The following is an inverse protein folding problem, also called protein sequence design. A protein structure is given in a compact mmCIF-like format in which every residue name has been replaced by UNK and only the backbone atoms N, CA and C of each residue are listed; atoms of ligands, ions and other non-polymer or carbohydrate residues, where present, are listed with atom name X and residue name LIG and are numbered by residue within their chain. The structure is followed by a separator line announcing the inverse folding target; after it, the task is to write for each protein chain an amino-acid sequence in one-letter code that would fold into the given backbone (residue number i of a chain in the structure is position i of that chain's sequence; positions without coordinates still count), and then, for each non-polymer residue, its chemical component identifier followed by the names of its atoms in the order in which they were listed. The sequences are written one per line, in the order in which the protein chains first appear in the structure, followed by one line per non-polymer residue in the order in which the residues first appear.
data_IF_501758412443
#
_entry.id   IF_501758412443
#
_cell.length_a   1.000
_cell.length_b   1.000
_cell.length_c   1.000
_cell.angle_alpha   90.00
_cell.angle_beta   90.00
_cell.angle_gamma   90.00
#
_symmetry.space_group_name_H-M   'P 1'
#
loop_
_entity.id
_entity.type
_entity.pdbx_description
1 polymer ?
#
# COMPACT_ATOMS: atom_id res chain seq x y z
N UNK A 1 -87.45 -0.83 -93.32
CA UNK A 1 -86.00 -0.69 -93.27
C UNK A 1 -85.54 0.78 -91.82
N UNK A 2 -86.25 1.44 -92.08
CA UNK A 2 -85.64 3.02 -90.85
C UNK A 2 -86.11 2.82 -89.89
N UNK A 3 -87.35 2.18 -89.38
CA UNK A 3 -87.99 2.02 -88.03
C UNK A 3 -87.05 1.19 -87.18
N UNK A 4 -86.14 -0.48 -87.80
CA UNK A 4 -85.75 -1.48 -87.15
C UNK A 4 -83.99 -1.01 -87.10
N UNK A 5 -83.75 -0.32 -87.85
CA UNK A 5 -82.87 0.38 -87.76
C UNK A 5 -82.23 1.48 -86.61
N UNK A 6 -83.27 2.19 -86.54
CA UNK A 6 -83.62 3.53 -85.45
C UNK A 6 -83.70 3.13 -84.18
N UNK A 7 -84.43 1.53 -83.70
CA UNK A 7 -84.76 1.04 -82.94
C UNK A 7 -82.50 -0.09 -82.50
N UNK A 8 -82.24 -0.70 -82.95
CA UNK A 8 -80.80 -1.02 -83.11
C UNK A 8 -79.82 0.27 -83.18
N UNK A 9 -79.37 1.79 -83.67
CA UNK A 9 -78.88 2.49 -83.13
C UNK A 9 -79.26 2.89 -81.94
N UNK A 10 -80.42 2.82 -81.42
CA UNK A 10 -81.08 3.30 -79.94
C UNK A 10 -80.35 1.92 -79.07
N UNK A 11 -80.86 1.03 -79.16
CA UNK A 11 -80.06 -0.20 -78.78
C UNK A 11 -78.72 -0.38 -78.47
N UNK A 12 -77.77 -0.02 -79.74
CA UNK A 12 -76.05 0.33 -79.22
C UNK A 12 -75.59 1.37 -78.62
N UNK A 13 -76.70 2.48 -78.54
CA UNK A 13 -76.12 3.71 -77.74
C UNK A 13 -76.57 3.77 -76.44
N UNK A 14 -77.55 2.66 -76.08
CA UNK A 14 -77.80 2.44 -74.33
C UNK A 14 -77.11 1.33 -74.20
N UNK A 15 -76.39 0.47 -74.66
CA UNK A 15 -75.49 -0.34 -74.53
C UNK A 15 -74.02 0.41 -73.98
N UNK A 16 -73.34 1.63 -75.51
CA UNK A 16 -72.42 2.47 -75.32
C UNK A 16 -72.31 3.12 -74.03
N UNK A 17 -73.45 3.89 -73.60
CA UNK A 17 -73.98 4.31 -72.57
C UNK A 17 -73.02 3.26 -71.36
N UNK A 18 -74.19 2.86 -70.99
CA UNK A 18 -73.52 1.73 -69.94
C UNK A 18 -72.43 1.25 -69.84
N UNK A 19 -71.65 0.95 -71.20
CA UNK A 19 -70.48 0.89 -70.88
C UNK A 19 -69.60 1.94 -70.86
N UNK A 20 -69.74 3.06 -70.89
CA UNK A 20 -69.47 4.18 -70.27
C UNK A 20 -69.61 4.42 -68.79
N UNK A 21 -70.28 4.30 -68.23
CA UNK A 21 -70.83 4.61 -67.12
C UNK A 21 -69.94 3.27 -66.28
N UNK A 22 -69.47 1.98 -66.92
CA UNK A 22 -69.55 1.33 -66.09
C UNK A 22 -67.53 1.52 -66.17
N UNK A 23 -67.15 1.59 -67.18
CA UNK A 23 -65.25 2.25 -67.67
C UNK A 23 -65.31 3.51 -66.18
N UNK A 24 -66.47 4.31 -66.00
CA UNK A 24 -66.36 5.69 -65.34
C UNK A 24 -66.03 5.07 -63.99
N UNK A 25 -66.97 4.17 -63.56
CA UNK A 25 -66.70 3.55 -62.04
C UNK A 25 -65.28 2.66 -62.20
N UNK A 26 -65.14 2.33 -62.94
CA UNK A 26 -64.01 1.03 -62.83
C UNK A 26 -62.33 2.46 -62.70
N UNK A 27 -62.60 3.80 -63.82
CA UNK A 27 -61.75 4.31 -63.77
C UNK A 27 -61.41 4.93 -62.31
N UNK A 28 -63.20 5.44 -61.69
CA UNK A 28 -62.86 5.90 -60.62
C UNK A 28 -62.24 5.11 -59.10
N UNK A 29 -62.67 4.13 -59.48
CA UNK A 29 -62.10 2.91 -58.40
C UNK A 29 -60.37 2.75 -58.40
N UNK A 30 -60.09 2.67 -60.04
CA UNK A 30 -58.44 2.67 -60.28
C UNK A 30 -57.92 3.83 -59.57
N UNK A 31 -58.40 5.20 -59.73
CA UNK A 31 -57.82 6.43 -59.26
C UNK A 31 -57.53 6.11 -57.98
N UNK A 32 -58.59 6.02 -56.99
CA UNK A 32 -58.98 5.68 -55.55
C UNK A 32 -57.55 4.94 -54.66
N UNK A 33 -57.78 3.84 -55.41
CA UNK A 33 -56.65 3.04 -55.14
C UNK A 33 -55.30 3.23 -55.78
N UNK A 34 -55.08 4.22 -56.51
CA UNK A 34 -53.96 5.00 -57.12
C UNK A 34 -53.14 5.88 -55.70
N UNK A 35 -54.37 6.84 -55.29
CA UNK A 35 -53.95 7.54 -54.36
C UNK A 35 -53.71 6.83 -52.82
N UNK A 36 -54.77 5.85 -52.77
CA UNK A 36 -54.33 4.87 -51.24
C UNK A 36 -53.02 4.44 -51.26
N UNK A 37 -52.66 4.16 -52.64
CA UNK A 37 -51.24 3.52 -52.72
C UNK A 37 -50.00 4.55 -52.63
N UNK A 38 -50.50 5.62 -52.95
CA UNK A 38 -49.69 6.56 -53.28
C UNK A 38 -49.55 7.20 -51.23
N UNK A 39 -50.45 7.32 -50.88
CA UNK A 39 -50.19 7.72 -49.40
C UNK A 39 -49.81 6.56 -48.26
N UNK A 40 -49.91 5.45 -49.20
CA UNK A 40 -48.92 4.35 -47.97
C UNK A 40 -47.74 4.36 -48.47
N UNK A 41 -47.15 4.36 -49.62
CA UNK A 41 -46.16 4.45 -50.20
C UNK A 41 -45.32 6.08 -49.49
N UNK A 42 -45.91 6.88 -49.26
CA UNK A 42 -45.01 7.90 -48.29
C UNK A 42 -44.92 7.50 -47.06
N UNK A 43 -45.83 6.94 -46.43
CA UNK A 43 -45.44 6.64 -44.99
C UNK A 43 -44.86 5.81 -44.83
N UNK A 44 -44.46 4.88 -45.50
CA UNK A 44 -43.53 3.71 -45.97
C UNK A 44 -42.10 4.29 -46.06
N UNK A 45 -42.34 5.04 -47.06
CA UNK A 45 -40.55 6.28 -46.87
C UNK A 45 -40.64 7.15 -45.46
N UNK A 46 -41.45 7.43 -44.75
CA UNK A 46 -41.32 8.61 -43.95
C UNK A 46 -40.89 7.32 -42.31
N UNK A 47 -41.54 6.28 -42.62
CA UNK A 47 -40.89 5.19 -41.73
C UNK A 47 -39.47 4.65 -41.78
N UNK A 48 -39.63 4.43 -42.94
CA UNK A 48 -37.95 4.14 -43.18
C UNK A 48 -37.12 5.01 -43.32
N UNK A 49 -37.15 6.29 -43.17
CA UNK A 49 -36.07 7.10 -42.89
C UNK A 49 -35.94 7.35 -41.46
N UNK A 50 -37.00 7.28 -40.72
CA UNK A 50 -36.62 7.70 -39.25
C UNK A 50 -35.92 6.11 -38.78
N UNK A 51 -36.25 4.82 -39.78
CA UNK A 51 -35.79 3.63 -39.00
C UNK A 51 -33.95 4.03 -39.26
N UNK A 52 -33.59 4.78 -40.89
CA UNK A 52 -32.33 5.00 -41.07
C UNK A 52 -31.77 5.93 -40.06
N UNK A 53 -32.16 6.48 -39.62
CA UNK A 53 -31.83 7.61 -38.62
C UNK A 53 -31.54 7.05 -37.30
N UNK A 54 -32.55 5.90 -36.85
CA UNK A 54 -32.57 5.12 -35.69
C UNK A 54 -31.07 4.33 -35.75
N UNK A 55 -31.00 3.40 -37.14
CA UNK A 55 -30.03 2.32 -37.05
C UNK A 55 -28.67 3.35 -37.00
N UNK A 56 -28.50 4.49 -37.52
CA UNK A 56 -27.03 5.13 -37.51
C UNK A 56 -27.02 5.75 -36.21
N UNK A 57 -27.81 6.40 -35.06
CA UNK A 57 -27.68 6.64 -33.85
C UNK A 57 -27.31 5.29 -32.96
N UNK A 58 -27.74 4.17 -33.08
CA UNK A 58 -27.37 3.08 -32.27
C UNK A 58 -26.37 2.56 -32.89
N UNK A 59 -25.76 2.56 -34.66
CA UNK A 59 -24.53 2.27 -34.43
C UNK A 59 -23.68 3.01 -34.07
N UNK A 60 -23.78 4.46 -33.84
CA UNK A 60 -22.48 5.24 -33.34
C UNK A 60 -22.26 4.88 -31.60
N UNK A 61 -23.47 5.04 -30.92
CA UNK A 61 -23.15 4.26 -29.67
C UNK A 61 -22.90 3.05 -29.36
N UNK A 62 -22.71 2.15 -29.87
CA UNK A 62 -22.26 0.69 -30.27
C UNK A 62 -20.51 0.95 -30.47
N UNK A 63 -20.21 1.93 -31.60
CA UNK A 63 -18.87 2.65 -31.51
C UNK A 63 -18.08 2.86 -30.65
N UNK A 64 -18.74 4.00 -30.02
CA UNK A 64 -18.31 5.19 -28.62
C UNK A 64 -18.49 3.76 -27.53
N UNK A 65 -19.20 2.66 -27.30
CA UNK A 65 -19.10 1.71 -26.12
C UNK A 65 -18.03 0.49 -26.10
N UNK A 66 -18.04 0.23 -27.46
CA UNK A 66 -16.58 -0.53 -28.02
C UNK A 66 -15.09 -0.09 -27.69
N UNK A 67 -15.03 1.51 -27.56
CA UNK A 67 -13.88 2.16 -27.56
C UNK A 67 -13.72 1.74 -26.00
N UNK A 68 -14.68 2.53 -25.29
CA UNK A 68 -14.58 2.25 -24.00
C UNK A 68 -14.51 0.90 -23.57
N UNK A 69 -14.80 0.13 -24.02
CA UNK A 69 -14.60 -1.69 -23.44
C UNK A 69 -13.04 -1.80 -23.72
N UNK A 70 -12.88 -1.25 -25.15
CA UNK A 70 -11.01 -1.16 -25.31
C UNK A 70 -9.98 -0.46 -24.03
N UNK A 71 -10.72 0.51 -24.26
CA UNK A 71 -9.72 1.29 -22.92
C UNK A 71 -9.62 0.41 -21.56
N UNK A 72 -10.93 0.35 -21.19
CA UNK A 72 -11.15 -0.28 -20.00
C UNK A 72 -10.05 -1.88 -19.71
N UNK A 73 -10.21 -2.45 -21.01
CA UNK A 73 -9.56 -3.82 -21.03
C UNK A 73 -7.86 -3.38 -20.73
N UNK A 74 -7.44 -2.27 -21.63
CA UNK A 74 -5.82 -1.82 -21.90
C UNK A 74 -5.92 -1.73 -19.89
N UNK A 75 -6.96 -0.93 -19.26
CA UNK A 75 -6.55 -0.25 -17.78
C UNK A 75 -6.79 -1.64 -17.13
N UNK A 76 -7.42 -2.40 -17.08
CA UNK A 76 -7.10 -3.73 -16.34
C UNK A 76 -6.08 -4.52 -16.18
N UNK A 77 -5.67 -4.76 -17.81
CA UNK A 77 -4.15 -5.10 -17.84
C UNK A 77 -2.81 -4.31 -16.84
N UNK A 78 -3.03 -2.83 -17.18
CA UNK A 78 -2.06 -2.52 -16.33
C UNK A 78 -2.09 -2.41 -14.85
N UNK A 79 -3.45 -2.30 -14.15
CA UNK A 79 -4.14 -2.95 -13.17
C UNK A 79 -3.34 -4.54 -12.48
N UNK A 80 -3.44 -4.92 -13.18
CA UNK A 80 -3.13 -6.43 -13.19
C UNK A 80 -1.50 -6.81 -13.20
N UNK A 81 -0.98 -5.99 -13.87
CA UNK A 81 0.22 -5.79 -14.46
C UNK A 81 1.48 -4.83 -12.87
N UNK A 82 0.62 -4.11 -12.49
CA UNK A 82 0.97 -3.13 -11.20
C UNK A 82 0.82 -4.39 -9.88
N UNK A 83 -0.65 -4.95 -9.94
CA UNK A 83 -0.78 -6.20 -8.53
C UNK A 83 0.37 -7.02 -8.80
N UNK A 84 0.86 -7.47 -9.80
CA UNK A 84 1.81 -8.83 -10.12
C UNK A 84 3.11 -7.88 -9.73
N UNK A 85 3.61 -6.64 -10.02
CA UNK A 85 4.90 -6.33 -9.42
C UNK A 85 4.95 -6.26 -7.72
N UNK A 86 3.50 -5.55 -6.93
CA UNK A 86 3.28 -5.01 -5.73
C UNK A 86 3.62 -6.74 -4.75
N UNK A 87 3.12 -7.87 -5.33
CA UNK A 87 2.80 -8.72 -4.65
C UNK A 87 4.52 -9.73 -4.76
N UNK A 88 5.48 -9.36 -5.89
CA UNK A 88 6.75 -9.47 -5.87
C UNK A 88 7.88 -8.64 -5.36
N UNK A 89 7.25 -7.55 -4.93
CA UNK A 89 8.11 -6.47 -3.69
C UNK A 89 7.88 -7.24 -2.58
N UNK A 90 6.64 -7.40 -2.32
CA UNK A 90 6.32 -8.09 -1.01
C UNK A 90 7.09 -9.31 -0.85
N UNK A 91 7.05 -10.36 -1.91
CA UNK A 91 7.28 -11.28 -1.04
C UNK A 91 8.84 -12.01 -1.17
N UNK A 92 9.51 -10.48 -1.69
CA UNK A 92 10.94 -10.10 -1.84
C UNK A 92 10.95 -9.44 -0.03
N UNK A 93 10.50 -8.82 0.38
CA UNK A 93 10.32 -8.44 1.27
C UNK A 93 10.56 -9.37 2.48
N UNK A 94 9.34 -10.04 2.49
CA UNK A 94 9.07 -11.12 3.98
C UNK A 94 10.63 -11.73 3.57
N UNK A 95 10.82 -12.48 2.27
CA UNK A 95 12.35 -12.72 2.00
C UNK A 95 13.13 -12.59 3.12
N UNK A 96 13.78 -11.28 2.58
CA UNK A 96 14.56 -10.52 3.96
C UNK A 96 14.72 -10.03 5.04
N UNK A 97 13.56 -10.10 5.10
CA UNK A 97 12.60 -9.98 6.63
C UNK A 97 12.79 -11.28 7.23
N UNK A 98 12.48 -12.80 7.20
CA UNK A 98 12.98 -13.89 7.35
C UNK A 98 14.77 -13.84 7.43
N UNK A 99 15.47 -13.55 6.38
CA UNK A 99 16.59 -13.64 7.05
C UNK A 99 17.28 -12.68 7.87
N UNK A 100 16.67 -11.55 7.92
CA UNK A 100 17.31 -10.75 9.11
C UNK A 100 16.87 -11.49 10.28
N UNK A 101 15.33 -11.62 10.38
CA UNK A 101 15.20 -12.44 12.02
C UNK A 101 16.11 -13.48 12.17
N UNK A 102 16.46 -14.66 11.23
CA UNK A 102 17.80 -15.66 11.57
C UNK A 102 18.87 -15.13 12.22
N UNK A 103 19.51 -13.77 11.68
CA UNK A 103 20.42 -13.18 11.72
C UNK A 103 20.69 -12.56 13.20
N UNK A 104 19.42 -11.82 13.40
CA UNK A 104 19.52 -11.24 15.23
C UNK A 104 19.10 -12.24 16.23
N UNK A 105 18.12 -13.69 15.43
CA UNK A 105 18.24 -14.64 16.42
C UNK A 105 19.54 -15.49 17.02
N UNK A 106 20.75 -15.25 15.84
CA UNK A 106 22.44 -15.44 15.88
C UNK A 106 22.93 -14.46 17.15
N UNK A 107 22.43 -13.37 17.04
CA UNK A 107 22.93 -12.32 17.91
C UNK A 107 22.63 -12.59 19.28
N UNK A 108 23.36 -13.64 20.15
CA UNK A 108 23.44 -13.30 21.39
C UNK A 108 23.44 -12.35 22.52
N UNK A 109 22.20 -11.54 22.51
CA UNK A 109 22.34 -10.55 23.39
C UNK A 109 22.69 -10.42 24.48
N UNK A 110 22.35 -12.05 25.28
CA UNK A 110 23.14 -12.22 26.31
C UNK A 110 24.46 -12.81 27.04
N UNK A 111 24.88 -13.24 26.08
CA UNK A 111 26.39 -12.96 25.79
C UNK A 111 27.07 -11.50 25.56
N UNK A 112 26.46 -11.03 24.92
CA UNK A 112 26.95 -9.28 24.87
C UNK A 112 26.74 -8.92 26.36
N UNK A 113 25.27 -8.63 26.70
CA UNK A 113 25.04 -8.11 28.26
C UNK A 113 26.08 -8.92 29.34
N UNK A 114 26.57 -9.98 29.48
CA UNK A 114 27.66 -10.80 30.29
C UNK A 114 29.18 -10.47 30.11
N UNK A 115 29.86 -10.17 28.87
CA UNK A 115 30.99 -9.43 28.81
C UNK A 115 30.49 -7.88 29.29
N UNK A 116 29.58 -7.20 28.68
CA UNK A 116 29.58 -6.16 29.24
C UNK A 116 29.51 -5.84 30.65
N UNK A 117 29.17 -6.84 31.53
CA UNK A 117 28.91 -6.84 33.04
C UNK A 117 30.24 -7.40 33.31
N UNK A 118 30.51 -8.20 32.47
CA UNK A 118 32.23 -8.47 32.87
C UNK A 118 33.60 -7.45 32.68
N UNK A 119 33.37 -6.83 31.29
CA UNK A 119 34.27 -5.55 30.96
C UNK A 119 33.93 -4.48 32.38
N UNK A 120 32.77 -4.68 33.07
CA UNK A 120 32.50 -3.35 33.98
C UNK A 120 33.06 -4.02 35.45
N UNK A 121 33.62 -5.22 35.52
CA UNK A 121 34.53 -5.57 36.76
C UNK A 121 36.07 -5.30 36.52
N UNK A 122 36.50 -5.29 34.90
CA UNK A 122 38.01 -5.13 34.39
C UNK A 122 37.91 -3.45 35.14
N UNK A 123 37.02 -2.68 34.59
CA UNK A 123 37.01 -1.20 34.30
C UNK A 123 37.15 -1.31 36.28
N UNK A 124 37.10 -1.56 36.50
CA UNK A 124 36.78 -0.88 38.57
C UNK A 124 37.63 -1.74 38.91
N UNK A 125 38.69 -2.72 38.51
CA UNK A 125 39.80 -3.44 38.71
C UNK A 125 41.06 -2.65 38.14
N UNK A 126 40.75 -1.74 36.79
CA UNK A 126 42.20 -1.37 36.27
C UNK A 126 41.95 0.25 37.44
N UNK A 127 40.83 0.51 37.44
CA UNK A 127 41.05 2.10 38.35
C UNK A 127 41.72 1.68 39.82
N UNK A 128 41.64 0.40 40.33
CA UNK A 128 42.56 0.07 41.66
C UNK A 128 43.95 0.43 41.17
N UNK A 129 44.32 -0.14 40.18
CA UNK A 129 45.58 -0.39 40.10
C UNK A 129 46.12 0.88 39.40
N UNK A 130 45.05 2.03 38.75
CA UNK A 130 45.37 3.85 38.73
C UNK A 130 45.56 4.04 39.97
N UNK A 131 45.14 3.63 41.03
CA UNK A 131 45.20 4.44 42.50
C UNK A 131 46.19 3.71 43.27
N UNK A 132 46.55 1.99 43.10
CA UNK A 132 48.04 2.06 43.42
C UNK A 132 48.68 2.66 43.03
N UNK A 133 48.97 2.86 41.67
CA UNK A 133 50.18 3.34 40.93
C UNK A 133 50.20 4.83 41.04
N UNK A 134 49.26 5.53 41.53
CA UNK A 134 49.41 6.66 42.45
C UNK A 134 49.95 7.22 43.50
N UNK A 135 49.68 6.17 44.48
CA UNK A 135 50.19 5.73 45.94
C UNK A 135 51.70 5.42 45.78
N UNK A 136 52.04 4.66 44.85
CA UNK A 136 53.43 4.30 44.59
C UNK A 136 54.08 5.62 44.30
N UNK A 137 53.46 6.45 42.96
CA UNK A 137 53.95 7.48 42.54
C UNK A 137 54.29 8.52 43.88
N UNK A 138 53.47 8.60 44.73
CA UNK A 138 53.78 9.19 46.02
C UNK A 138 55.09 9.10 46.63
N UNK A 139 54.75 7.30 46.94
CA UNK A 139 55.64 7.23 47.77
C UNK A 139 57.44 7.20 47.52
N UNK A 140 57.30 6.58 45.54
CA UNK A 140 58.58 6.61 45.20
C UNK A 140 59.52 8.80 45.42
N UNK A 141 58.49 9.19 45.63
CA UNK A 141 58.59 10.85 45.89
C UNK A 141 59.57 10.76 47.39
N UNK A 142 59.52 9.73 48.10
CA UNK A 142 60.18 9.89 49.51
C UNK A 142 61.64 9.19 49.47
N UNK A 143 61.79 8.56 48.02
CA UNK A 143 63.11 7.96 48.16
C UNK A 143 64.14 8.56 48.44
N UNK A 144 65.61 8.14 49.11
CA UNK A 144 66.82 9.26 49.35
C UNK A 144 67.75 8.29 48.38
N UNK A 145 67.23 7.37 47.62
CA UNK A 145 68.55 6.87 46.60
C UNK A 145 68.06 8.14 45.47
N UNK A 146 68.78 9.05 45.27
CA UNK A 146 68.40 9.62 43.56
C UNK A 146 68.12 8.64 42.63
N UNK A 147 68.68 7.49 42.15
CA UNK A 147 68.87 6.21 41.36
C UNK A 147 67.60 5.54 41.29
N UNK A 148 67.70 5.27 42.51
CA UNK A 148 65.75 4.51 42.63
C UNK A 148 64.79 5.27 42.50
N UNK A 149 65.11 6.67 43.11
CA UNK A 149 63.60 7.30 42.56
C UNK A 149 63.40 8.02 41.43
N UNK A 150 64.64 8.11 40.48
CA UNK A 150 64.72 8.17 38.71
C UNK A 150 63.71 7.00 38.17
N UNK A 151 64.55 6.34 38.56
CA UNK A 151 63.93 4.88 37.60
C UNK A 151 62.31 4.26 38.92
N UNK A 152 62.17 4.33 39.22
CA UNK A 152 60.82 4.07 39.94
C UNK A 152 59.76 5.27 39.61
N UNK A 153 59.94 6.40 39.55
CA UNK A 153 59.39 7.41 39.52
C UNK A 153 58.67 7.39 37.61
N UNK A 154 59.55 6.91 36.73
CA UNK A 154 59.66 6.30 35.52
C UNK A 154 58.39 5.11 35.27
N UNK A 155 58.61 4.24 36.44
CA UNK A 155 57.75 3.00 36.17
C UNK A 155 56.26 3.11 36.85
N UNK A 156 56.18 4.48 38.21
CA UNK A 156 55.12 4.78 38.30
C UNK A 156 54.40 5.63 37.43
N UNK A 157 55.10 6.68 36.39
CA UNK A 157 54.10 6.97 35.72
C UNK A 157 53.75 6.44 34.59
N UNK A 158 54.36 5.59 33.91
CA UNK A 158 54.18 4.40 33.22
C UNK A 158 53.07 3.59 33.62
N UNK A 159 53.03 3.57 34.77
CA UNK A 159 51.35 2.48 35.29
C UNK A 159 50.43 3.39 35.11
N UNK A 160 50.45 4.60 35.64
CA UNK A 160 49.41 5.63 35.73
C UNK A 160 48.65 5.94 34.06
N UNK A 161 49.85 6.06 32.93
CA UNK A 161 49.34 6.12 31.71
C UNK A 161 48.81 4.60 31.20
N UNK A 162 49.40 3.87 31.57
CA UNK A 162 48.91 2.47 30.91
C UNK A 162 47.56 2.60 31.62
N UNK A 163 47.16 2.51 33.03
CA UNK A 163 46.23 1.59 33.21
C UNK A 163 45.05 3.17 32.78
N UNK A 164 45.37 4.05 32.82
CA UNK A 164 44.36 5.40 31.85
C UNK A 164 44.06 5.02 30.46
N UNK A 165 45.28 4.34 29.67
CA UNK A 165 44.70 3.82 28.56
C UNK A 165 43.71 2.91 28.33
N UNK A 166 44.09 1.65 29.21
CA UNK A 166 43.35 0.14 29.94
C UNK A 166 41.63 1.10 29.77
N UNK A 167 41.30 1.58 30.74
CA UNK A 167 40.37 2.03 30.92
C UNK A 167 39.63 2.36 30.26
N UNK A 168 40.05 4.14 29.48
CA UNK A 168 39.62 4.44 28.14
C UNK A 168 39.06 2.99 26.94
N UNK A 169 39.96 2.06 26.41
CA UNK A 169 39.33 0.83 25.76
C UNK A 169 38.97 -0.09 26.32
N UNK A 170 38.82 -0.03 27.66
CA UNK A 170 37.43 -1.00 28.46
C UNK A 170 35.98 -0.02 27.90
N UNK A 171 35.93 0.84 28.59
CA UNK A 171 35.09 2.35 28.21
C UNK A 171 34.42 2.22 26.82
N UNK A 172 35.01 1.98 25.59
CA UNK A 172 34.73 1.78 24.46
C UNK A 172 34.05 1.04 23.88
N UNK A 173 34.86 -0.47 24.37
CA UNK A 173 34.31 -1.61 24.24
C UNK A 173 33.15 -1.36 24.87
N UNK A 174 32.72 -1.31 26.41
CA UNK A 174 31.61 -1.34 26.81
C UNK A 174 30.47 -0.08 26.06
N UNK A 175 30.86 0.57 25.63
CA UNK A 175 29.74 1.40 25.04
C UNK A 175 29.64 0.90 23.88
N UNK A 176 30.30 0.55 22.94
CA UNK A 176 29.94 -0.64 21.62
C UNK A 176 29.26 -1.82 21.76
N UNK A 177 29.42 -2.76 22.83
CA UNK A 177 28.61 -3.86 23.24
C UNK A 177 27.14 -3.18 23.77
N UNK A 178 26.68 -2.10 24.15
CA UNK A 178 25.79 -1.48 24.70
C UNK A 178 25.27 -0.61 24.11
N UNK A 179 25.19 -0.03 23.07
CA UNK A 179 24.80 1.26 22.72
C UNK A 179 24.12 0.92 20.91
N UNK A 180 24.48 -0.06 20.61
CA UNK A 180 23.07 -0.60 19.35
C UNK A 180 22.26 -1.57 19.83
N UNK A 181 22.91 -3.12 20.28
CA UNK A 181 21.51 -3.78 20.35
C UNK A 181 20.74 -3.68 22.03
N UNK A 182 21.36 -2.61 22.91
CA UNK A 182 20.37 -2.62 23.70
C UNK A 182 19.26 -1.45 23.35
N UNK A 183 19.26 -1.09 22.56
CA UNK A 183 17.89 0.13 22.14
C UNK A 183 16.73 -1.01 21.20
N UNK A 184 17.45 -2.24 21.04
CA UNK A 184 16.35 -3.30 20.57
C UNK A 184 15.38 -4.22 21.08
N UNK A 185 16.17 -4.15 22.56
CA UNK A 185 15.99 -5.13 23.49
C UNK A 185 15.45 -4.81 24.94
N UNK A 186 15.89 -3.84 24.84
CA UNK A 186 15.23 -3.48 26.36
C UNK A 186 14.06 -2.61 26.06
N UNK A 187 13.05 -3.73 26.08
CA UNK A 187 11.44 -3.04 25.80
C UNK A 187 10.84 -3.80 24.30
N UNK A 188 11.21 -4.82 23.72
CA UNK A 188 10.52 -5.69 22.77
C UNK A 188 10.45 -6.70 23.72
N UNK A 189 9.40 -6.48 24.59
CA UNK A 189 8.88 -8.51 25.02
C UNK A 189 8.06 -8.37 23.42
N UNK A 190 8.99 -9.58 23.42
CA UNK A 190 8.49 -10.40 22.08
C UNK A 190 7.23 -11.08 22.88
N UNK A 191 6.60 -10.33 21.92
CA UNK A 191 5.07 -10.81 21.91
C UNK A 191 4.85 -12.64 21.01
N UNK A 192 5.75 -13.17 21.48
CA UNK A 192 5.40 -14.67 21.16
C UNK A 192 4.80 -15.49 22.75
N UNK A 193 3.90 -15.49 22.52
CA UNK A 193 2.81 -16.40 23.57
C UNK A 193 3.50 -17.73 23.18
N UNK A 194 4.00 -18.31 22.72
CA UNK A 194 4.55 -19.50 22.71
C UNK A 194 5.93 -20.32 22.93
N UNK A 195 6.78 -18.87 23.51
CA UNK A 195 7.69 -18.65 24.17
C UNK A 195 7.95 -18.92 25.29
N UNK A 196 7.00 -19.05 26.36
CA UNK A 196 6.72 -19.36 27.92
C UNK A 196 6.36 -20.60 27.59
N UNK A 197 7.06 -21.61 27.46
CA UNK A 197 6.91 -22.94 27.70
C UNK A 197 6.26 -23.73 28.73
N UNK A 198 5.10 -24.39 28.89
CA UNK A 198 3.76 -24.81 30.00
C UNK A 198 5.10 -25.09 30.99
N UNK A 199 3.85 -23.89 31.98
CA UNK A 199 4.13 -23.80 33.39
C UNK A 199 3.81 -25.44 33.85
N UNK A 200 4.70 -26.18 34.19
CA UNK A 200 4.00 -27.11 35.53
C UNK A 200 3.46 -26.53 36.38
N UNK A 201 2.03 -26.68 36.69
CA UNK A 201 1.50 -26.28 37.66
C UNK A 201 0.80 -24.35 38.22
N UNK A 202 -0.15 -24.40 36.87
CA UNK A 202 -1.23 -23.98 36.93
C UNK A 202 -1.13 -22.45 37.21
N UNK A 203 0.68 -21.55 37.18
CA UNK A 203 0.21 -20.34 38.08
C UNK A 203 -0.95 -19.38 36.73
N UNK A 204 -1.79 -19.07 37.12
CA UNK A 204 -2.46 -17.68 37.01
C UNK A 204 -2.13 -16.71 36.41
N UNK A 205 -1.75 -16.06 35.54
CA UNK A 205 -1.18 -14.50 35.23
C UNK A 205 -2.50 -14.02 34.92
N UNK A 206 -2.55 -12.74 35.75
CA UNK A 206 -3.07 -11.54 36.37
C UNK A 206 -3.20 -10.56 34.70
N UNK A 207 -3.74 -11.46 33.55
CA UNK A 207 -4.36 -10.38 32.33
C UNK A 207 -6.07 -10.08 32.27
N UNK A 208 -6.27 -8.74 32.66
CA UNK A 208 -7.07 -7.49 32.64
C UNK A 208 -7.20 -6.43 32.60
N UNK A 209 -6.81 -5.77 32.04
CA UNK A 209 -7.54 -4.50 31.77
C UNK A 209 -8.40 -4.62 30.62
N UNK A 210 -9.58 -4.01 30.73
CA UNK A 210 -10.89 -3.91 30.04
C UNK A 210 -10.34 -2.81 28.66
N UNK A 211 -10.89 -3.52 27.11
CA UNK A 211 -11.33 -2.46 26.54
C UNK A 211 -12.49 -2.59 26.74
N UNK A 212 -13.24 -1.37 26.87
CA UNK A 212 -14.79 -0.82 27.19
C UNK A 212 -15.16 0.31 25.64
N UNK A 213 -15.89 -0.17 25.12
CA UNK A 213 -16.75 0.49 23.51
C UNK A 213 -16.80 2.05 23.60
N UNK A 214 -16.68 2.59 22.74
CA UNK A 214 -17.39 3.57 21.99
C UNK A 214 -17.82 4.96 22.76
N UNK A 215 -16.65 5.96 22.71
CA UNK A 215 -17.37 7.39 21.62
C UNK A 215 -15.98 7.99 21.43
N UNK A 216 -16.14 9.15 20.45
CA UNK A 216 -15.24 10.23 20.25
C UNK A 216 -15.19 10.89 21.26
N UNK A 217 -13.51 11.80 21.89
CA UNK A 217 -13.35 12.56 22.01
C UNK A 217 -11.55 12.87 22.19
N UNK A 218 -10.80 13.81 21.60
CA UNK A 218 -9.62 13.90 22.08
C UNK A 218 -9.18 14.28 23.26
N UNK A 219 -8.32 13.90 23.40
CA UNK A 219 -6.68 14.14 24.32
C UNK A 219 -6.09 13.60 25.02
N UNK A 220 -4.76 12.94 24.87
CA UNK A 220 -4.00 11.92 25.12
C UNK A 220 -2.55 12.54 24.48
N UNK A 221 -2.02 13.43 24.74
CA UNK A 221 -0.55 13.65 23.94
C UNK A 221 0.28 13.12 25.47
N UNK A 222 1.49 11.94 25.30
CA UNK A 222 2.75 11.11 25.88
C UNK A 222 3.17 12.79 26.69
N UNK A 223 3.81 12.55 27.82
CA UNK A 223 4.49 13.24 28.49
C UNK A 223 5.89 13.40 28.69
N UNK A 224 6.40 12.86 27.30
CA UNK A 224 8.02 12.44 26.91
C UNK A 224 8.05 13.38 25.69
N UNK A 225 6.85 13.82 24.78
CA UNK A 225 7.21 14.19 23.51
C UNK A 225 7.17 15.63 23.79
N UNK A 226 6.60 16.47 24.58
CA UNK A 226 6.58 17.82 25.13
C UNK A 226 7.75 18.22 25.11
N UNK A 227 8.51 17.74 25.83
CA UNK A 227 10.06 18.35 26.03
C UNK A 227 11.07 18.32 25.49
N UNK A 228 10.89 17.51 24.36
CA UNK A 228 11.76 17.59 23.45
C UNK A 228 11.43 18.69 22.18
N UNK A 229 10.03 19.22 21.80
CA UNK A 229 9.10 19.95 20.87
C UNK A 229 9.34 21.47 21.55
N UNK A 230 9.84 21.71 23.18
CA UNK A 230 10.08 22.72 24.17
C UNK A 230 11.54 23.27 23.60
N UNK A 231 12.56 22.46 23.64
CA UNK A 231 14.05 22.68 23.10
C UNK A 231 14.19 23.23 21.85
N UNK A 232 13.91 22.73 20.80
CA UNK A 232 13.58 23.22 19.77
C UNK A 232 13.67 24.45 18.98
N UNK A 233 12.23 24.74 19.97
CA UNK A 233 11.88 26.44 20.22
C UNK A 233 12.79 27.44 20.91
N UNK A 234 13.84 27.26 21.76
CA UNK A 234 14.82 27.86 22.13
C UNK A 234 16.35 27.63 21.46
N UNK A 235 16.35 27.15 20.63
CA UNK A 235 17.62 27.61 19.70
C UNK A 235 17.15 28.32 18.18
#
# INVERSE_FOLDING_TARGET
AARREAASLAAQLAQEQSRSESLERQLGVATANVEEAATNAERLRAQLKLQGEELERVQASLGEERQKCEALEVQVQDLQSRVAACEQERDDAEAREKQLALRYAELDVFKLDIIARELKTIDRQVESVRSEARSFQEAVKKFVNANDQQSSTKVAFNLVDLSTKMRGTVRDVIERCLSETQKLHVGAAVRDPTAAGVLKDGGKMAGYVVAADGTEDASGAHPRQQDEIRRERRQ
#
